data_IF_203858828782
#
_entry.id   IF_203858828782
#
_cell.length_a   1.000
_cell.length_b   1.000
_cell.length_c   1.000
_cell.angle_alpha   90.00
_cell.angle_beta   90.00
_cell.angle_gamma   90.00
#
_symmetry.space_group_name_H-M   'P 1'
#
loop_
_entity.id
_entity.type
_entity.pdbx_description
1 polymer ?
#
# COMPACT_ATOMS: atom_id res chain seq x y z
N UNK A 1 -0.38 3.49 -10.66
CA UNK A 1 -0.50 3.77 -11.83
C UNK A 1 -2.03 3.18 -12.56
N UNK A 2 -2.74 2.51 -12.48
CA UNK A 2 -4.34 2.01 -12.16
C UNK A 2 -4.84 3.45 -12.62
N UNK A 3 -4.81 3.82 -11.71
CA UNK A 3 -6.01 5.40 -10.87
C UNK A 3 -5.62 6.43 -12.13
N UNK A 4 -4.37 6.39 -12.57
CA UNK A 4 -3.50 7.67 -13.37
C UNK A 4 -3.95 7.20 -14.59
N UNK A 5 -3.36 5.90 -14.92
CA UNK A 5 -3.80 5.64 -16.54
C UNK A 5 -4.96 5.87 -17.02
N UNK A 6 -5.93 5.03 -16.36
CA UNK A 6 -7.35 5.35 -16.88
C UNK A 6 -8.37 6.82 -16.87
N UNK A 7 -7.59 8.24 -15.87
CA UNK A 7 -8.08 9.16 -15.50
C UNK A 7 -7.18 9.82 -17.19
N UNK A 8 -5.80 9.70 -17.39
CA UNK A 8 -5.33 9.79 -18.75
C UNK A 8 -5.91 9.62 -19.86
N UNK A 9 -6.71 8.64 -20.03
CA UNK A 9 -7.42 7.84 -21.19
C UNK A 9 -8.84 8.49 -21.22
N UNK A 10 -9.28 9.10 -20.09
CA UNK A 10 -10.34 9.87 -20.01
C UNK A 10 -10.15 11.39 -20.69
N UNK A 11 -8.96 11.60 -20.60
CA UNK A 11 -8.77 13.19 -20.63
C UNK A 11 -8.51 13.25 -22.31
N UNK A 12 -8.28 11.97 -23.42
CA UNK A 12 -7.58 11.92 -24.26
C UNK A 12 -6.25 11.57 -24.86
N UNK A 13 -5.74 11.27 -23.46
CA UNK A 13 -4.35 10.39 -24.21
C UNK A 13 -4.48 8.58 -24.33
N UNK A 14 -3.73 8.42 -25.47
CA UNK A 14 -3.36 7.47 -25.75
C UNK A 14 -2.75 6.40 -24.09
N UNK A 15 -3.04 5.70 -24.02
CA UNK A 15 -2.19 5.22 -22.59
C UNK A 15 -1.88 3.54 -23.26
N UNK A 16 0.06 2.91 -23.01
CA UNK A 16 -0.09 1.45 -22.90
C UNK A 16 0.51 1.30 -21.92
N UNK A 17 0.22 0.47 -20.83
CA UNK A 17 0.59 -0.23 -19.70
C UNK A 17 1.90 -1.53 -19.74
N UNK A 18 2.92 -1.21 -20.20
CA UNK A 18 3.60 -2.65 -19.98
C UNK A 18 3.82 -3.45 -18.70
N UNK A 19 3.52 -4.18 -18.50
CA UNK A 19 3.41 -5.38 -17.06
C UNK A 19 3.58 -6.69 -17.33
N UNK A 20 3.91 -7.38 -16.68
CA UNK A 20 4.40 -8.98 -16.22
C UNK A 20 3.37 -9.65 -17.04
N UNK A 21 3.27 -10.70 -17.53
CA UNK A 21 2.44 -11.88 -17.88
C UNK A 21 2.07 -12.27 -16.94
N UNK A 22 0.10 -12.72 -17.11
CA UNK A 22 -0.52 -13.34 -15.88
C UNK A 22 -1.21 -14.52 -16.40
N UNK A 23 -1.31 -15.64 -16.21
CA UNK A 23 -1.30 -16.56 -16.81
C UNK A 23 -3.28 -16.38 -17.24
N UNK A 24 -3.64 -15.94 -16.32
CA UNK A 24 -5.84 -15.94 -16.62
C UNK A 24 -5.71 -14.28 -16.79
N UNK A 25 -4.74 -14.09 -17.69
CA UNK A 25 -5.70 -12.04 -18.21
C UNK A 25 -5.84 -12.69 -19.25
N UNK A 26 -6.86 -12.25 -19.66
CA UNK A 26 -8.14 -12.62 -21.04
C UNK A 26 -8.15 -11.62 -22.01
N UNK A 27 -7.52 -10.13 -21.52
CA UNK A 27 -7.45 -9.01 -22.12
C UNK A 27 -6.22 -8.42 -22.34
N UNK A 28 -6.65 -7.23 -23.07
CA UNK A 28 -5.28 -6.76 -23.51
C UNK A 28 -5.66 -4.94 -23.69
N UNK A 29 -7.07 -4.60 -23.30
CA UNK A 29 -7.22 -3.24 -22.63
C UNK A 29 -8.09 -3.73 -21.42
N UNK A 30 -8.07 -2.46 -20.73
CA UNK A 30 -8.70 -2.14 -19.45
C UNK A 30 -9.01 -0.52 -19.71
N UNK A 31 -10.49 -0.01 -19.26
CA UNK A 31 -10.93 1.23 -19.29
C UNK A 31 -10.33 2.21 -20.12
N UNK A 32 -10.11 1.50 -21.62
CA UNK A 32 -9.35 2.59 -22.79
C UNK A 32 -7.26 2.20 -22.86
N UNK A 33 -7.15 1.58 -21.46
CA UNK A 33 -6.03 1.63 -21.19
C UNK A 33 -5.63 0.25 -22.11
N UNK A 34 -4.20 0.36 -23.06
CA UNK A 34 -4.31 -0.65 -23.72
C UNK A 34 -3.09 -0.97 -22.82
N UNK A 35 -2.84 -3.17 -22.56
CA UNK A 35 -2.03 -3.53 -21.90
C UNK A 35 -1.23 -4.50 -23.22
N UNK A 36 0.63 -3.70 -22.94
CA UNK A 36 1.10 -4.89 -23.09
C UNK A 36 1.93 -5.67 -22.21
N UNK A 37 2.25 -6.79 -22.30
CA UNK A 37 2.70 -8.21 -21.46
C UNK A 37 3.96 -8.34 -22.14
N UNK A 38 4.89 -8.78 -20.86
CA UNK A 38 6.46 -9.52 -21.14
C UNK A 38 6.25 -10.59 -19.82
N UNK A 39 6.79 -11.54 -20.52
CA UNK A 39 7.14 -12.85 -19.81
C UNK A 39 8.70 -12.41 -19.17
N UNK A 40 8.70 -11.66 -17.80
CA UNK A 40 9.84 -11.26 -17.44
C UNK A 40 9.97 -11.36 -16.19
N UNK A 41 10.59 -12.13 -15.60
CA UNK A 41 10.77 -12.46 -13.81
C UNK A 41 12.56 -11.57 -13.58
N UNK A 42 12.03 -12.04 -11.82
CA UNK A 42 13.34 -11.89 -11.53
C UNK A 42 13.64 -9.61 -11.34
N UNK A 43 15.16 -9.58 -11.18
CA UNK A 43 15.46 -7.88 -11.39
C UNK A 43 17.08 -8.44 -11.70
N UNK A 44 17.44 -6.84 -11.32
CA UNK A 44 19.00 -6.36 -12.09
C UNK A 44 19.77 -7.29 -10.99
N UNK A 45 19.61 -7.69 -9.42
CA UNK A 45 20.52 -7.85 -8.41
C UNK A 45 20.39 -9.54 -8.20
N UNK A 46 19.11 -10.07 -8.65
CA UNK A 46 18.65 -11.16 -8.49
C UNK A 46 18.67 -12.15 -9.83
N UNK A 47 19.15 -11.43 -10.63
CA UNK A 47 19.01 -11.77 -12.32
C UNK A 47 17.59 -11.35 -12.71
N UNK A 48 17.50 -11.50 -13.99
CA UNK A 48 16.37 -11.26 -14.63
C UNK A 48 16.52 -12.22 -16.26
N UNK A 49 15.09 -12.95 -16.20
CA UNK A 49 14.94 -13.96 -17.49
C UNK A 49 13.86 -13.57 -17.94
N UNK A 50 13.46 -14.12 -19.15
CA UNK A 50 12.62 -13.92 -20.34
C UNK A 50 12.44 -12.76 -21.22
N UNK A 51 11.32 -12.43 -21.52
CA UNK A 51 11.05 -11.58 -22.70
C UNK A 51 11.92 -10.28 -22.25
N UNK A 52 13.40 -10.37 -21.93
CA UNK A 52 13.98 -8.85 -21.34
C UNK A 52 14.26 -7.88 -22.50
N UNK A 53 14.83 -8.69 -23.75
CA UNK A 53 15.42 -7.98 -24.76
C UNK A 53 13.84 -7.47 -25.76
N UNK A 54 12.75 -7.98 -25.86
CA UNK A 54 12.05 -7.37 -26.53
C UNK A 54 11.32 -6.46 -25.63
N UNK A 55 11.19 -6.28 -24.05
CA UNK A 55 10.35 -5.48 -23.55
C UNK A 55 11.34 -4.00 -23.89
N UNK A 56 12.99 -4.23 -24.06
CA UNK A 56 13.51 -3.09 -24.12
C UNK A 56 13.26 -3.12 -25.49
N UNK A 57 13.10 -3.83 -26.39
CA UNK A 57 13.37 -3.23 -28.01
C UNK A 57 11.85 -2.19 -27.80
N UNK A 58 10.68 -2.96 -27.30
CA UNK A 58 9.45 -1.92 -27.18
C UNK A 58 9.44 -0.71 -26.66
N UNK A 59 10.42 -0.19 -25.66
CA UNK A 59 10.42 1.00 -24.88
C UNK A 59 11.40 1.75 -25.91
N UNK A 60 12.48 1.27 -26.36
CA UNK A 60 13.32 2.49 -27.22
C UNK A 60 12.58 2.60 -28.82
N UNK A 61 11.64 1.56 -29.11
CA UNK A 61 11.55 1.71 -30.90
C UNK A 61 9.73 2.15 -30.32
N UNK A 62 8.91 3.08 -29.60
CA UNK A 62 7.72 2.77 -29.36
C UNK A 62 7.78 4.59 -29.58
N UNK A 63 6.47 4.70 -30.31
CA UNK A 63 6.24 6.08 -30.55
C UNK A 63 5.71 6.76 -29.52
N UNK A 64 6.02 7.21 -28.35
CA UNK A 64 5.96 7.24 -27.46
C UNK A 64 6.17 8.97 -27.13
N UNK A 65 5.73 10.02 -26.29
CA UNK A 65 5.64 11.07 -25.93
C UNK A 65 6.63 10.88 -24.64
N UNK A 66 6.13 10.25 -23.87
CA UNK A 66 6.29 10.14 -22.47
C UNK A 66 6.38 8.84 -21.77
N UNK A 67 7.02 8.57 -21.21
CA UNK A 67 7.63 7.48 -20.82
C UNK A 67 7.21 7.74 -18.69
N UNK A 68 6.69 6.40 -18.16
CA UNK A 68 6.81 6.48 -16.42
C UNK A 68 6.51 5.24 -15.79
N UNK A 69 7.82 5.17 -15.41
CA UNK A 69 8.04 3.90 -14.53
C UNK A 69 7.64 4.16 -12.94
N UNK A 70 7.52 3.54 -12.51
CA UNK A 70 7.27 3.29 -10.98
C UNK A 70 7.87 2.07 -10.53
N UNK A 71 8.44 2.17 -8.91
CA UNK A 71 9.87 1.38 -8.38
C UNK A 71 10.91 0.85 -8.84
N UNK A 72 11.87 1.51 -8.05
CA UNK A 72 13.50 0.66 -8.26
C UNK A 72 13.19 -0.80 -7.53
N UNK A 73 14.34 -1.88 -8.15
CA UNK A 73 14.45 -3.15 -8.07
C UNK A 73 13.30 -3.92 -8.35
N UNK A 74 12.68 -3.43 -9.44
CA UNK A 74 11.78 -4.07 -10.13
C UNK A 74 12.24 -4.33 -11.94
N UNK A 75 11.64 -6.07 -12.55
CA UNK A 75 12.30 -5.78 -13.91
C UNK A 75 11.91 -4.47 -14.89
N UNK A 76 10.79 -3.64 -14.39
CA UNK A 76 10.02 -2.77 -15.35
C UNK A 76 12.01 -1.83 -16.11
N UNK A 77 12.22 -1.11 -14.44
CA UNK A 77 13.08 -0.58 -14.45
C UNK A 77 14.20 -0.99 -14.89
N UNK A 78 14.78 -2.11 -13.96
CA UNK A 78 15.86 -2.23 -14.32
C UNK A 78 16.72 -3.09 -15.13
N UNK A 79 15.54 -3.62 -16.22
CA UNK A 79 15.99 -3.86 -17.57
C UNK A 79 16.60 -2.73 -18.67
N UNK A 80 16.15 -1.59 -18.12
CA UNK A 80 16.01 -0.61 -18.76
C UNK A 80 17.37 0.50 -19.10
N UNK A 81 17.99 0.00 -17.61
CA UNK A 81 19.62 0.13 -17.48
C UNK A 81 20.32 0.40 -18.67
N UNK A 82 20.33 -0.18 -19.35
CA UNK A 82 21.72 -0.53 -20.59
C UNK A 82 21.55 0.25 -21.81
N UNK A 83 19.45 0.69 -21.71
CA UNK A 83 19.40 1.34 -22.79
C UNK A 83 18.74 2.84 -22.26
N UNK A 84 18.92 3.23 -21.51
CA UNK A 84 17.95 4.81 -20.68
C UNK A 84 18.76 5.75 -21.82
N UNK A 85 20.08 5.91 -21.59
CA UNK A 85 20.31 6.71 -22.81
C UNK A 85 20.18 6.51 -24.20
N UNK A 86 19.14 5.60 -25.01
CA UNK A 86 18.68 5.46 -26.41
C UNK A 86 17.13 6.12 -26.18
N UNK A 87 16.30 5.53 -25.05
CA UNK A 87 14.86 6.59 -25.10
C UNK A 87 14.75 7.77 -25.43
N UNK A 88 14.38 8.01 -26.44
CA UNK A 88 14.02 9.14 -27.31
C UNK A 88 12.67 10.29 -26.56
N UNK A 89 12.15 9.73 -25.88
CA UNK A 89 11.04 10.52 -25.41
C UNK A 89 11.23 10.64 -23.79
N UNK A 90 10.52 11.56 -23.65
CA UNK A 90 10.77 12.07 -21.58
C UNK A 90 10.49 10.84 -21.05
N UNK A 91 11.06 11.02 -19.79
CA UNK A 91 11.42 9.95 -18.71
C UNK A 91 10.87 10.22 -17.41
N UNK A 92 9.57 9.98 -16.33
CA UNK A 92 9.51 10.17 -15.42
C UNK A 92 9.61 9.37 -14.79
N UNK A 93 10.20 9.35 -13.24
CA UNK A 93 10.54 7.90 -12.73
C UNK A 93 9.77 8.03 -11.02
N UNK A 94 9.07 7.36 -10.55
CA UNK A 94 8.73 7.15 -9.41
C UNK A 94 9.43 5.47 -8.66
N UNK A 95 10.71 6.49 -7.58
CA UNK A 95 11.62 5.29 -7.28
C UNK A 95 10.50 4.58 -5.94
N UNK A 96 9.63 4.81 -5.64
CA UNK A 96 8.79 3.72 -4.65
C UNK A 96 9.77 3.58 -3.25
N UNK A 97 10.42 4.17 -2.78
CA UNK A 97 10.79 3.89 -1.29
C UNK A 97 12.69 3.43 -0.72
N UNK A 98 12.78 2.74 -1.81
CA UNK A 98 14.21 2.66 -2.38
C UNK A 98 14.03 1.06 -1.17
N UNK A 99 13.18 0.24 -1.42
CA UNK A 99 13.49 -0.92 -0.08
C UNK A 99 14.55 -1.56 0.08
N UNK A 100 15.16 -1.60 -0.61
CA UNK A 100 17.08 -2.61 -0.44
C UNK A 100 18.01 -1.68 -0.11
N UNK A 101 17.76 -0.41 -0.04
CA UNK A 101 18.74 0.98 -0.08
C UNK A 101 20.15 0.52 1.05
N UNK A 102 19.67 0.14 1.95
CA UNK A 102 20.68 -0.31 3.21
C UNK A 102 20.60 -2.36 3.32
N UNK A 103 20.52 -2.67 2.34
CA UNK A 103 20.34 -4.29 2.11
C UNK A 103 21.84 -4.40 1.05
N UNK A 104 22.92 -4.86 2.44
CA UNK A 104 24.43 -5.44 1.57
C UNK A 104 24.15 -5.78 -0.12
N UNK A 105 23.42 -6.99 -0.24
CA UNK A 105 23.40 -7.63 -1.58
C UNK A 105 22.76 -6.55 -2.43
N UNK A 106 22.20 -5.10 -2.12
CA UNK A 106 21.94 -3.91 -3.01
C UNK A 106 23.02 -2.93 -3.37
N UNK A 107 23.90 -3.24 -2.51
CA UNK A 107 24.93 -2.16 -2.77
C UNK A 107 25.97 -1.47 -3.70
N UNK A 108 26.15 -2.54 -4.59
CA UNK A 108 26.67 -2.22 -5.90
C UNK A 108 25.30 -1.22 -7.19
N UNK A 109 24.21 -1.55 -6.68
CA UNK A 109 23.10 -1.57 -7.59
C UNK A 109 22.45 -0.02 -6.81
N UNK A 110 23.02 0.32 -5.77
CA UNK A 110 22.70 1.88 -5.34
C UNK A 110 23.62 2.73 -4.96
N UNK A 111 24.92 2.19 -5.51
CA UNK A 111 26.04 2.62 -5.91
C UNK A 111 25.94 3.09 -7.51
N UNK A 112 25.59 2.52 -8.63
CA UNK A 112 25.14 2.96 -9.83
C UNK A 112 23.82 4.36 -9.78
N UNK A 113 22.99 3.97 -8.86
CA UNK A 113 21.60 4.18 -9.25
C UNK A 113 21.77 6.30 -9.21
N UNK A 114 22.49 6.75 -8.53
CA UNK A 114 22.79 8.01 -8.87
C UNK A 114 23.06 8.70 -10.72
N UNK A 115 23.72 7.50 -11.34
CA UNK A 115 24.18 7.84 -13.02
C UNK A 115 22.83 7.46 -13.31
N UNK A 116 22.19 6.50 -13.24
CA UNK A 116 20.79 6.32 -13.90
C UNK A 116 19.55 7.41 -13.22
N UNK A 117 19.58 7.79 -12.36
CA UNK A 117 18.51 8.55 -11.83
C UNK A 117 18.73 10.30 -12.33
N UNK A 118 19.95 10.46 -12.68
CA UNK A 118 20.66 11.74 -13.95
C UNK A 118 20.19 11.61 -15.72
N UNK A 119 19.52 10.14 -15.63
CA UNK A 119 19.06 10.13 -16.91
C UNK A 119 17.34 10.09 -17.22
N UNK A 120 17.13 10.81 -16.09
CA UNK A 120 15.15 10.40 -15.95
C UNK A 120 15.37 12.08 -16.23
N UNK A 121 13.98 12.88 -17.41
CA UNK A 121 13.92 13.65 -17.00
C UNK A 121 13.33 14.44 -15.68
N UNK A 122 12.70 13.50 -15.10
CA UNK A 122 11.59 14.23 -13.95
C UNK A 122 11.35 13.01 -12.81
N UNK A 123 11.85 13.12 -11.51
CA UNK A 123 11.19 12.29 -10.57
C UNK A 123 9.89 12.54 -9.63
N UNK A 124 9.33 11.54 -8.81
CA UNK A 124 8.59 11.93 -8.64
C UNK A 124 8.16 10.89 -7.66
N UNK A 125 8.14 11.92 -5.74
CA UNK A 125 8.53 11.03 -4.93
C UNK A 125 6.89 11.15 -4.10
N UNK A 126 6.36 10.28 -3.14
CA UNK A 126 5.33 10.37 -2.55
C UNK A 126 5.60 10.62 -1.28
N UNK A 127 6.66 11.51 -0.46
CA UNK A 127 6.90 11.77 0.60
C UNK A 127 7.81 12.95 0.34
N UNK A 128 8.05 14.23 1.51
CA UNK A 128 9.11 15.05 1.14
C UNK A 128 9.71 14.46 2.37
N UNK A 129 9.97 13.75 2.92
CA UNK A 129 10.79 12.82 3.84
C UNK A 129 10.65 11.60 4.19
N UNK A 130 11.81 10.94 3.18
CA UNK A 130 11.76 9.33 2.90
C UNK A 130 12.93 9.23 2.59
N UNK A 131 13.61 8.04 2.56
CA UNK A 131 15.14 7.58 2.23
C UNK A 131 15.23 7.38 0.54
N UNK A 132 14.31 7.27 0.03
CA UNK A 132 14.26 7.39 -1.45
C UNK A 132 15.30 8.91 -1.93
N UNK A 133 14.25 9.62 -1.27
CA UNK A 133 14.09 11.66 -1.57
C UNK A 133 15.08 12.10 -1.17
N UNK A 134 15.62 11.61 0.05
CA UNK A 134 17.15 11.71 0.61
C UNK A 134 18.24 11.75 0.34
N UNK A 135 17.93 10.18 -0.61
CA UNK A 135 19.08 9.66 -1.67
C UNK A 135 19.11 10.70 -2.29
N UNK A 136 18.35 10.76 -3.34
CA UNK A 136 18.29 12.01 -4.42
C UNK A 136 18.66 13.04 -3.99
N UNK A 137 18.27 13.75 -2.95
CA UNK A 137 19.16 15.18 -2.23
C UNK A 137 20.39 15.02 -2.33
N UNK A 138 20.68 14.63 -1.12
CA UNK A 138 22.42 13.63 -1.24
C UNK A 138 23.29 13.60 -2.48
N UNK A 139 22.42 12.89 -3.78
CA UNK A 139 23.52 13.90 -4.98
C UNK A 139 23.14 14.30 -5.74
N UNK A 140 22.48 15.51 -4.85
CA UNK A 140 22.45 16.81 -6.05
C UNK A 140 21.43 16.84 -6.82
N UNK A 141 20.43 15.89 -6.70
CA UNK A 141 19.35 15.52 -8.12
C UNK A 141 18.37 17.12 -7.61
N UNK A 142 18.15 17.68 -8.50
CA UNK A 142 17.33 18.69 -7.89
C UNK A 142 15.33 18.49 -8.99
N UNK A 143 15.40 17.74 -9.89
CA UNK A 143 14.25 18.10 -10.81
C UNK A 143 13.42 16.71 -10.25
N UNK A 144 12.70 17.24 -9.23
CA UNK A 144 11.77 16.28 -8.84
C UNK A 144 10.70 17.17 -8.69
N UNK A 145 9.42 16.38 -7.80
CA UNK A 145 8.45 16.92 -7.40
C UNK A 145 7.50 15.78 -6.40
N UNK A 146 7.10 16.14 -4.75
CA UNK A 146 6.25 15.37 -4.15
C UNK A 146 5.01 15.45 -5.00
N UNK A 147 4.45 14.78 -5.31
CA UNK A 147 3.53 14.30 -5.35
C UNK A 147 2.81 12.76 -4.98
N UNK A 148 1.88 13.48 -3.51
CA UNK A 148 1.18 12.73 -2.60
C UNK A 148 0.34 11.34 -3.43
N UNK A 149 -0.09 10.22 -2.67
CA UNK A 149 -0.87 9.11 -2.96
C UNK A 149 -2.22 10.00 -2.98
N UNK A 150 -3.60 9.23 -3.24
CA UNK A 150 -4.72 9.70 -3.32
C UNK A 150 -5.70 8.79 -3.23
N UNK A 151 -7.17 8.35 -2.75
CA UNK A 151 -7.84 7.75 -3.05
C UNK A 151 -9.17 8.28 -4.30
N UNK A 152 -9.53 7.46 -4.14
CA UNK A 152 -10.40 6.98 -5.50
C UNK A 152 -12.21 8.25 -5.18
N UNK A 153 -12.26 9.22 -6.02
CA UNK A 153 -13.46 9.81 -5.87
C UNK A 153 -15.14 8.82 -6.53
N UNK A 154 -14.71 7.70 -7.08
CA UNK A 154 -15.47 6.89 -7.85
C UNK A 154 -16.19 5.90 -6.78
N UNK A 155 -14.77 5.33 -5.57
CA UNK A 155 -15.25 4.54 -4.80
C UNK A 155 -15.99 5.52 -3.54
N UNK A 156 -15.31 6.77 -3.26
CA UNK A 156 -15.81 7.42 -2.09
C UNK A 156 -16.81 8.66 -2.24
N UNK A 157 -17.26 8.48 -3.00
CA UNK A 157 -18.31 9.68 -3.93
C UNK A 157 -19.51 9.45 -4.02
N UNK A 158 -19.78 7.63 -3.55
CA UNK A 158 -20.89 7.48 -3.05
C UNK A 158 -21.43 7.57 -1.60
N UNK A 159 -22.68 7.70 -1.24
CA UNK A 159 -23.51 7.73 -0.27
C UNK A 159 -23.13 6.33 0.45
N UNK A 160 -22.90 6.59 2.12
CA UNK A 160 -22.88 5.75 3.20
C UNK A 160 -24.26 4.75 2.93
N UNK A 161 -23.92 3.41 3.04
CA UNK A 161 -24.92 2.64 3.14
C UNK A 161 -25.15 2.56 4.66
N UNK A 162 -26.35 3.14 5.14
CA UNK A 162 -26.96 2.68 6.60
C UNK A 162 -27.19 1.06 6.98
N UNK A 163 -27.50 0.43 6.19
CA UNK A 163 -27.49 -0.91 6.29
C UNK A 163 -26.14 -1.58 6.72
N UNK A 164 -25.05 -0.80 6.63
CA UNK A 164 -23.54 -1.81 6.67
C UNK A 164 -23.51 -2.59 7.70
N UNK A 165 -24.00 -2.28 8.98
CA UNK A 165 -23.69 -2.45 10.39
C UNK A 165 -24.38 -3.76 10.57
N UNK A 166 -25.75 -3.64 10.69
CA UNK A 166 -26.32 -4.74 10.48
C UNK A 166 -26.87 -5.85 8.97
N UNK A 167 -26.24 -5.56 8.08
CA UNK A 167 -25.44 -6.60 7.54
C UNK A 167 -24.33 -7.00 7.84
N UNK A 168 -23.49 -6.61 8.40
CA UNK A 168 -22.20 -7.47 9.31
C UNK A 168 -22.59 -7.42 10.73
N UNK A 169 -23.26 -7.85 10.94
CA UNK A 169 -23.75 -8.26 12.95
C UNK A 169 -23.39 -7.00 13.36
N UNK A 170 -22.88 -6.16 13.13
CA UNK A 170 -22.42 -4.66 14.17
C UNK A 170 -23.83 -4.31 14.71
N UNK A 171 -23.41 -4.11 16.27
CA UNK A 171 -24.30 -3.21 16.56
C UNK A 171 -24.17 -2.08 16.55
N UNK A 172 -25.58 -0.95 16.68
CA UNK A 172 -25.53 0.20 16.41
C UNK A 172 -24.74 1.11 17.50
N UNK A 173 -25.02 0.94 18.47
CA UNK A 173 -24.15 1.05 19.30
C UNK A 173 -22.59 0.94 20.04
N UNK A 174 -21.83 0.18 18.99
CA UNK A 174 -20.79 -0.08 19.13
C UNK A 174 -19.92 0.41 18.39
N UNK A 175 -18.91 1.34 18.88
CA UNK A 175 -17.80 2.31 18.08
C UNK A 175 -17.15 0.73 17.69
N UNK A 176 -17.08 1.38 16.33
CA UNK A 176 -16.72 0.34 15.42
C UNK A 176 -14.77 1.37 14.56
N UNK A 177 -14.09 0.34 15.28
CA UNK A 177 -12.42 0.20 15.09
C UNK A 177 -12.38 -0.18 13.53
N UNK A 178 -11.55 -0.17 12.64
CA UNK A 178 -11.25 -0.70 10.67
C UNK A 178 -9.64 -0.24 10.96
N UNK A 179 -9.18 -2.10 10.51
CA UNK A 179 -8.07 -2.54 9.66
C UNK A 179 -7.66 -2.60 8.53
N UNK A 180 -7.16 -2.36 7.65
CA UNK A 180 -6.87 -2.82 6.48
C UNK A 180 -5.53 -2.96 6.26
N UNK A 181 -5.05 -4.47 5.53
CA UNK A 181 -4.30 -4.65 5.27
C UNK A 181 -3.96 -6.12 4.70
N UNK A 182 -2.72 -6.52 4.14
CA UNK A 182 -2.35 -8.04 4.03
C UNK A 182 -2.02 -8.87 5.29
N UNK A 183 -2.55 -10.18 5.65
CA UNK A 183 -2.37 -10.66 7.07
C UNK A 183 -0.47 -11.67 6.53
N UNK A 184 -0.08 -10.38 6.24
CA UNK A 184 1.38 -10.91 6.29
C UNK A 184 2.18 -10.88 7.67
N UNK A 185 1.92 -10.40 8.28
CA UNK A 185 2.33 -9.98 9.89
C UNK A 185 3.24 -8.75 10.14
N UNK A 186 3.47 -8.14 9.16
CA UNK A 186 3.98 -6.89 8.90
C UNK A 186 2.93 -5.42 8.97
N UNK A 187 1.72 -6.02 8.74
CA UNK A 187 1.16 -4.97 8.90
C UNK A 187 0.07 -4.69 10.06
N UNK A 188 0.60 -4.75 11.40
CA UNK A 188 0.24 -4.62 12.66
C UNK A 188 -1.10 -5.50 13.15
N UNK A 189 -1.33 -5.95 12.27
CA UNK A 189 -2.84 -6.67 13.07
C UNK A 189 -2.88 -7.18 14.56
N UNK A 190 -1.58 -7.88 14.85
CA UNK A 190 -1.26 -8.84 15.65
C UNK A 190 -1.20 -8.13 16.95
N UNK A 191 -0.38 -6.95 16.78
CA UNK A 191 -0.20 -5.51 17.69
C UNK A 191 -1.68 -4.87 18.07
N UNK A 192 -2.79 -4.86 17.40
CA UNK A 192 -3.72 -4.30 17.04
C UNK A 192 -5.07 -5.15 18.02
N UNK A 193 -4.97 -6.22 17.61
CA UNK A 193 -5.75 -7.41 18.29
C UNK A 193 -5.41 -7.70 19.63
N UNK A 194 -4.13 -7.31 20.14
CA UNK A 194 -3.55 -7.27 21.13
C UNK A 194 -4.04 -5.89 21.83
N UNK A 195 -4.03 -5.03 21.60
CA UNK A 195 -4.28 -3.66 22.62
C UNK A 195 -5.78 -3.80 22.14
N UNK A 196 -6.52 -4.06 20.97
CA UNK A 196 -8.23 -4.24 21.63
C UNK A 196 -8.38 -5.31 22.86
N UNK A 197 -7.54 -6.53 23.07
CA UNK A 197 -7.77 -7.13 23.69
C UNK A 197 -7.96 -6.27 25.33
N UNK A 198 -6.93 -5.34 25.36
CA UNK A 198 -6.65 -4.90 26.40
C UNK A 198 -7.10 -3.68 26.72
N UNK A 199 -7.86 -3.26 25.87
CA UNK A 199 -8.28 -1.63 25.91
C UNK A 199 -9.49 -1.88 27.11
N UNK A 200 -9.76 -0.92 28.06
CA UNK A 200 -10.33 -0.96 28.86
C UNK A 200 -11.81 0.11 28.38
N UNK A 201 -12.98 -0.41 28.25
CA UNK A 201 -14.25 0.14 28.28
C UNK A 201 -15.47 0.53 29.68
N UNK A 202 -15.68 1.67 29.24
CA UNK A 202 -16.52 2.16 30.85
C UNK A 202 -17.66 1.33 30.45
N UNK A 203 -18.64 1.16 31.74
CA UNK A 203 -19.63 0.15 31.69
C UNK A 203 -21.19 1.23 30.73
N UNK A 204 -21.44 -0.66 30.29
CA UNK A 204 -22.51 -0.35 28.88
C UNK A 204 -21.73 -0.29 27.69
N UNK A 205 -20.82 0.26 27.69
CA UNK A 205 -19.81 0.74 26.21
C UNK A 205 -19.71 -0.47 25.03
N UNK A 206 -19.90 -0.54 23.99
CA UNK A 206 -19.20 -1.65 22.94
C UNK A 206 -18.42 -1.13 22.26
N UNK A 207 -17.67 -2.06 21.82
CA UNK A 207 -16.81 -1.47 20.62
C UNK A 207 -16.85 -2.93 19.53
N UNK A 208 -16.51 -2.55 18.38
CA UNK A 208 -16.70 -3.81 17.23
C UNK A 208 -15.09 -3.73 16.87
N UNK A 209 -14.24 -4.35 16.84
CA UNK A 209 -12.97 -3.91 15.51
C UNK A 209 -12.90 -4.92 14.17
N UNK A 210 -13.13 -4.33 13.11
CA UNK A 210 -12.79 -5.28 11.76
C UNK A 210 -11.62 -5.12 11.47
N UNK A 211 -10.46 -6.21 10.97
CA UNK A 211 -9.42 -6.86 11.03
C UNK A 211 -9.74 -7.24 9.67
N UNK A 212 -9.87 -6.25 7.98
CA UNK A 212 -9.30 -6.88 6.80
C UNK A 212 -8.43 -6.82 6.23
N UNK A 213 -8.78 -7.78 5.26
CA UNK A 213 -7.67 -8.76 4.77
C UNK A 213 -7.77 -10.04 4.29
N UNK A 214 -6.77 -10.27 3.37
CA UNK A 214 -6.56 -11.70 2.29
C UNK A 214 -6.82 -12.64 3.76
N UNK A 215 -7.06 -12.58 5.54
CA UNK A 215 -6.83 -13.98 5.95
C UNK A 215 -7.62 -15.21 5.46
N UNK A 216 -8.83 -14.95 4.69
CA UNK A 216 -10.08 -16.05 4.54
C UNK A 216 -8.97 -16.95 3.39
N UNK A 217 -8.65 -16.43 3.09
CA UNK A 217 -7.73 -17.17 1.65
C UNK A 217 -6.55 -18.21 2.40
N UNK A 218 -6.19 -17.37 3.35
CA UNK A 218 -4.93 -18.06 3.87
C UNK A 218 -5.18 -19.60 4.58
N UNK A 219 -6.11 -19.25 5.82
CA UNK A 219 -7.27 -20.14 6.30
C UNK A 219 -8.28 -21.76 5.41
N UNK A 220 -8.28 -20.91 4.29
CA UNK A 220 -9.00 -21.87 3.07
C UNK A 220 -8.04 -22.62 2.33
N UNK A 221 -6.54 -22.61 2.41
CA UNK A 221 -5.49 -23.54 1.61
C UNK A 221 -5.39 -24.82 2.39
N UNK A 222 -6.51 -25.60 1.78
CA UNK A 222 -6.58 -26.72 1.71
C UNK A 222 -5.42 -27.69 1.87
N UNK A 223 -5.29 -28.88 2.62
CA UNK A 223 -4.13 -29.22 2.58
C UNK A 223 -3.26 -29.71 1.34
N UNK A 224 -4.31 -30.18 0.08
CA UNK A 224 -3.51 -29.98 -1.38
C UNK A 224 -2.73 -28.87 -1.69
N UNK A 225 -3.08 -27.90 -1.18
CA UNK A 225 -2.27 -26.58 -1.65
C UNK A 225 -1.03 -26.20 -0.65
N UNK A 226 -1.41 -26.58 0.23
CA UNK A 226 -0.02 -27.47 1.61
C UNK A 226 0.78 -28.21 0.41
N UNK A 227 1.05 -29.05 -0.04
CA UNK A 227 1.12 -30.29 -1.01
C UNK A 227 1.91 -29.29 -1.85
N UNK A 228 1.21 -28.64 -2.51
CA UNK A 228 1.57 -28.39 -4.05
C UNK A 228 2.82 -27.07 -3.82
N UNK A 229 2.61 -26.87 -2.92
CA UNK A 229 3.84 -25.46 -2.16
C UNK A 229 4.26 -26.43 -1.61
N UNK A 230 4.67 -27.23 -1.02
CA UNK A 230 5.75 -28.28 -0.41
C UNK A 230 7.09 -28.68 -1.85
N UNK A 231 6.41 -29.53 -2.88
CA UNK A 231 6.82 -29.80 -3.41
C UNK A 231 7.61 -29.00 -4.55
N UNK A 232 6.89 -27.97 -4.56
CA UNK A 232 7.15 -26.22 -5.30
C UNK A 232 8.44 -26.31 -4.44
N UNK A 233 8.92 -25.85 -3.24
CA UNK A 233 9.82 -25.50 -2.27
C UNK A 233 10.86 -26.91 -1.90
N UNK A 234 10.43 -28.12 -2.16
CA UNK A 234 11.30 -29.33 -2.45
C UNK A 234 12.26 -29.00 -3.29
N UNK A 235 11.55 -28.76 -4.53
CA UNK A 235 11.70 -28.42 -6.52
C UNK A 235 13.38 -27.27 -6.47
N UNK A 236 13.27 -26.07 -5.60
CA UNK A 236 13.99 -24.82 -5.40
C UNK A 236 14.91 -25.13 -4.67
N UNK A 237 14.56 -25.80 -3.22
CA UNK A 237 14.91 -25.38 -1.98
C UNK A 237 16.06 -26.35 -1.14
N UNK A 238 15.70 -27.37 -1.64
CA UNK A 238 15.66 -28.64 -0.78
C UNK A 238 14.84 -29.16 0.17
N UNK A 239 15.10 -30.45 0.38
CA UNK A 239 13.95 -31.24 1.34
C UNK A 239 14.08 -30.83 2.97
N UNK A 240 15.22 -30.17 3.29
CA UNK A 240 15.34 -29.68 4.76
C UNK A 240 14.66 -28.00 4.72
N UNK A 241 15.07 -27.37 4.04
CA UNK A 241 14.02 -26.09 3.86
C UNK A 241 12.52 -26.07 3.81
N UNK A 242 12.06 -27.34 3.07
CA UNK A 242 10.73 -27.83 2.72
C UNK A 242 9.95 -28.22 4.05
N UNK A 243 10.38 -29.10 4.87
CA UNK A 243 10.24 -29.91 5.84
C UNK A 243 10.55 -28.46 7.29
N UNK A 244 10.93 -27.90 7.49
CA UNK A 244 11.44 -26.65 8.31
C UNK A 244 10.68 -25.70 8.05
N UNK A 245 10.03 -25.49 6.70
CA UNK A 245 8.96 -24.38 6.45
C UNK A 245 7.37 -25.29 6.61
N UNK A 246 7.32 -26.33 6.49
CA UNK A 246 5.94 -27.20 6.42
C UNK A 246 5.76 -27.19 7.78
N UNK A 247 6.92 -27.95 8.47
CA UNK A 247 6.60 -28.15 10.67
C UNK A 247 6.33 -26.60 10.99
N UNK A 248 6.84 -25.52 10.91
CA UNK A 248 6.93 -24.55 11.23
C UNK A 248 5.20 -23.78 10.73
N UNK A 249 4.57 -24.12 9.77
CA UNK A 249 3.35 -23.93 9.48
C UNK A 249 2.14 -24.86 10.35
N UNK A 250 2.52 -26.07 10.31
CA UNK A 250 1.60 -27.04 11.04
C UNK A 250 1.90 -26.67 12.07
N UNK A 251 2.32 -26.45 13.03
CA UNK A 251 2.74 -26.18 14.26
C UNK A 251 2.27 -24.91 15.27
N UNK A 252 2.55 -23.77 14.01
CA UNK A 252 1.44 -22.12 13.88
C UNK A 252 -0.03 -22.99 14.17
N UNK A 253 -0.62 -23.87 12.94
CA UNK A 253 -1.90 -24.08 12.95
C UNK A 253 -2.23 -24.99 14.49
N UNK A 254 -1.76 -25.15 15.09
CA UNK A 254 -2.16 -25.73 16.57
C UNK A 254 -2.08 -25.30 17.15
N UNK A 255 -1.18 -24.45 17.77
CA UNK A 255 -0.88 -23.10 18.52
C UNK A 255 -1.26 -21.85 17.80
N UNK A 256 -3.05 -21.53 18.02
CA UNK A 256 -3.68 -20.16 17.42
C UNK A 256 -3.32 -19.21 18.62
N UNK A 257 -3.47 -19.12 19.98
CA UNK A 257 -3.05 -18.33 20.71
C UNK A 257 -2.70 -16.95 20.33
N UNK A 258 -1.93 -17.63 20.32
CA UNK A 258 -0.68 -16.08 19.74
C UNK A 258 -1.08 -15.53 18.41
N UNK A 259 -2.26 -15.82 17.62
CA UNK A 259 -2.20 -15.47 16.16
C UNK A 259 -3.57 -14.48 16.66
N UNK A 260 -3.67 -13.34 15.83
CA UNK A 260 -4.32 -12.33 15.49
C UNK A 260 -5.85 -13.15 15.59
N UNK A 261 -6.27 -14.50 14.82
CA UNK A 261 -7.52 -15.27 14.72
C UNK A 261 -7.68 -15.94 16.44
N UNK A 262 -6.74 -16.20 16.93
CA UNK A 262 -6.88 -16.85 18.18
C UNK A 262 -6.64 -16.22 19.16
N UNK A 263 -6.39 -14.75 19.38
CA UNK A 263 -6.62 -13.50 19.81
C UNK A 263 -8.29 -13.44 20.05
N UNK A 264 -8.36 -13.18 18.15
CA UNK A 264 -10.11 -12.34 18.19
C UNK A 264 -11.30 -13.46 18.67
N UNK A 265 -10.56 -15.11 18.67
CA UNK A 265 -11.89 -15.89 19.69
C UNK A 265 -12.01 -15.63 20.69
N UNK A 266 -10.83 -15.42 21.30
CA UNK A 266 -10.44 -15.20 22.97
C UNK A 266 -11.68 -14.31 23.39
N UNK A 267 -11.31 -12.60 22.79
CA UNK A 267 -11.82 -11.71 22.70
C UNK A 267 -13.22 -11.99 23.02
N UNK A 268 -13.54 -12.73 21.79
CA UNK A 268 -15.74 -13.04 21.43
C UNK A 268 -15.76 -13.64 22.42
N UNK A 269 -15.49 -14.77 22.74
CA UNK A 269 -16.05 -15.49 24.15
C UNK A 269 -16.15 -14.80 25.38
N UNK A 270 -14.68 -14.28 25.53
CA UNK A 270 -14.44 -13.69 27.13
C UNK A 270 -14.83 -11.88 27.51
N UNK A 271 -15.13 -11.79 26.53
CA UNK A 271 -15.36 -9.97 27.00
C UNK A 271 -16.51 -9.74 25.39
N UNK A 272 -17.89 -10.08 26.78
CA UNK A 272 -19.06 -9.78 26.11
C UNK A 272 -19.33 -8.60 25.38
N UNK A 273 -18.51 -7.15 25.38
CA UNK A 273 -18.69 -6.02 25.50
C UNK A 273 -17.42 -5.39 24.18
N UNK A 274 -17.01 -6.62 23.77
CA UNK A 274 -16.03 -6.16 22.26
C UNK A 274 -16.48 -7.84 21.30
N UNK A 275 -16.27 -7.22 20.38
CA UNK A 275 -16.24 -8.20 19.08
C UNK A 275 -15.05 -7.68 18.43
N UNK A 276 -14.70 -9.08 17.94
CA UNK A 276 -13.34 -8.83 16.60
C UNK A 276 -13.82 -9.52 15.16
N UNK A 277 -13.85 -9.18 14.02
CA UNK A 277 -14.12 -9.43 12.80
C UNK A 277 -13.32 -9.92 12.29
N UNK A 278 -12.85 -10.47 11.56
CA UNK A 278 -11.72 -10.94 10.71
C UNK A 278 -12.87 -11.56 9.24
N UNK A 279 -12.17 -10.08 8.34
CA UNK A 279 -12.92 -10.39 6.93
C UNK A 279 -11.73 -10.36 5.66
N UNK A 280 -12.71 -10.13 4.32
CA UNK A 280 -12.08 -10.35 3.54
C UNK A 280 -13.46 -9.60 2.45
N UNK A 281 -13.34 -8.03 2.73
CA UNK A 281 -14.82 -7.64 2.55
C UNK A 281 -14.73 -7.48 1.04
N UNK A 282 -15.42 -7.01 -0.12
CA UNK A 282 -15.79 -6.66 -1.85
C UNK A 282 -15.06 -5.36 -1.39
N UNK A 283 -14.51 -4.76 -2.81
CA UNK A 283 -14.03 -3.23 -2.62
C UNK A 283 -15.18 -2.26 -2.45
N UNK A 284 -16.31 -2.80 -2.98
CA UNK A 284 -17.94 -1.74 -2.10
C UNK A 284 -17.84 -1.50 -1.04
N UNK A 285 -17.89 -3.35 -0.54
CA UNK A 285 -18.12 -3.11 1.00
C UNK A 285 -16.76 -2.45 1.78
N UNK A 286 -16.06 -2.81 1.46
CA UNK A 286 -14.43 -2.22 2.11
C UNK A 286 -14.89 -0.42 2.06
N UNK A 287 -15.13 -0.14 0.78
CA UNK A 287 -15.33 1.23 0.81
C UNK A 287 -17.00 1.58 1.66
N UNK A 288 -17.55 0.95 2.55
CA UNK A 288 -18.81 0.95 2.99
C UNK A 288 -17.87 0.99 4.64
N UNK A 289 -17.36 0.03 4.93
CA UNK A 289 -16.52 -0.28 5.86
C UNK A 289 -16.00 1.14 6.38
N UNK A 290 -15.06 1.43 5.53
CA UNK A 290 -14.06 2.80 6.37
C UNK A 290 -15.48 4.03 6.16
N UNK A 291 -16.42 3.97 5.31
CA UNK A 291 -17.42 5.27 5.65
C UNK A 291 -18.35 4.83 7.00
N UNK A 292 -18.38 3.66 7.44
CA UNK A 292 -19.36 2.89 8.86
C UNK A 292 -18.31 3.36 10.11
N UNK A 293 -17.14 3.24 9.65
CA UNK A 293 -16.19 3.11 10.93
C UNK A 293 -16.23 4.50 12.11
N UNK A 294 -15.85 4.53 12.94
CA UNK A 294 -15.61 5.59 14.18
C UNK A 294 -14.20 5.82 14.06
N UNK A 295 -13.65 4.81 13.91
CA UNK A 295 -12.02 5.22 13.98
C UNK A 295 -10.84 4.18 12.77
N UNK A 296 -10.53 4.30 12.35
CA UNK A 296 -9.11 3.89 11.14
C UNK A 296 -8.06 3.85 12.07
N UNK A 297 -7.71 2.21 12.23
CA UNK A 297 -6.53 2.14 13.47
C UNK A 297 -4.95 1.54 12.28
N UNK A 298 -4.38 2.14 12.16
CA UNK A 298 -2.86 1.62 11.63
C UNK A 298 -1.73 1.81 11.80
N UNK A 299 -1.62 0.10 12.62
CA UNK A 299 -0.48 0.05 13.01
C UNK A 299 0.83 -0.86 12.61
N UNK A 300 0.89 -0.38 10.67
CA UNK A 300 1.66 -1.49 10.29
C UNK A 300 3.04 -0.68 10.67
N UNK A 301 3.88 -2.16 10.37
CA UNK A 301 5.18 -2.45 10.76
C UNK A 301 6.49 -1.67 10.20
N UNK A 302 6.20 -1.88 8.82
CA UNK A 302 6.45 -1.35 7.36
C UNK A 302 6.44 -0.47 6.37
N UNK A 303 6.14 0.41 5.93
CA UNK A 303 5.10 1.01 4.78
C UNK A 303 6.03 2.16 4.13
N UNK A 304 5.62 2.91 2.88
CA UNK A 304 6.22 3.89 2.09
C UNK A 304 5.33 5.07 2.21
N UNK A 305 4.09 5.31 1.48
CA UNK A 305 2.85 5.94 1.33
C UNK A 305 1.70 4.91 1.19
N UNK A 306 1.26 4.59 2.42
CA UNK A 306 -0.07 4.20 2.44
C UNK A 306 -0.98 4.72 2.39
N UNK A 307 -2.23 4.01 1.06
CA UNK A 307 -2.94 4.62 0.94
C UNK A 307 -4.15 4.36 1.48
N UNK A 308 -4.50 3.48 2.41
CA UNK A 308 -5.53 3.18 3.17
C UNK A 308 -6.03 4.95 3.87
N UNK A 309 -5.18 5.12 4.48
CA UNK A 309 -4.92 6.35 5.14
C UNK A 309 -5.49 7.84 4.46
N UNK A 310 -5.23 7.84 3.15
CA UNK A 310 -6.20 8.89 2.03
C UNK A 310 -7.77 8.19 1.77
N UNK A 311 -7.61 6.91 1.84
CA UNK A 311 -9.01 5.94 1.80
C UNK A 311 -9.51 6.65 3.47
N UNK A 312 -9.39 6.70 4.29
CA UNK A 312 -9.77 6.86 5.86
C UNK A 312 -9.83 8.25 5.31
N UNK A 313 -9.16 9.23 5.13
CA UNK A 313 -9.64 10.42 5.11
C UNK A 313 -10.51 11.06 4.01
N UNK A 314 -10.96 9.98 2.33
CA UNK A 314 -11.79 9.98 1.87
C UNK A 314 -13.17 9.92 2.36
N UNK A 315 -12.92 8.83 3.42
CA UNK A 315 -14.60 8.52 4.11
C UNK A 315 -15.17 9.75 5.03
N UNK A 316 -14.23 10.22 5.28
CA UNK A 316 -14.42 11.27 6.68
C UNK A 316 -14.17 10.15 7.90
N UNK A 317 -13.62 9.43 8.04
CA UNK A 317 -13.32 8.81 8.76
C UNK A 317 -11.72 8.55 9.59
N UNK A 318 -11.73 9.90 11.07
CA UNK A 318 -10.57 10.16 11.14
C UNK A 318 -9.64 8.47 11.59
N UNK A 319 -8.28 8.96 11.63
CA UNK A 319 -7.35 7.80 11.71
C UNK A 319 -6.27 8.08 12.86
N UNK A 320 -5.95 6.39 13.61
CA UNK A 320 -4.78 6.21 14.74
C UNK A 320 -3.61 5.99 13.41
N UNK A 321 -2.44 6.56 13.41
CA UNK A 321 -1.10 5.54 13.14
C UNK A 321 0.23 5.65 14.31
N UNK A 322 0.43 4.93 13.74
CA UNK A 322 2.22 4.87 13.82
C UNK A 322 3.04 5.43 13.23
N UNK A 323 4.45 6.02 13.38
CA UNK A 323 5.32 6.44 12.96
C UNK A 323 5.92 5.85 11.73
N UNK A 324 5.37 5.43 10.67
CA UNK A 324 5.89 4.15 9.55
C UNK A 324 5.84 5.22 8.13
N UNK A 325 6.60 4.95 7.55
CA UNK A 325 6.70 5.41 6.00
C UNK A 325 6.08 6.58 6.38
N UNK A 326 5.55 7.76 5.20
CA UNK A 326 5.29 8.71 5.63
C UNK A 326 3.81 9.10 6.14
N UNK A 327 3.62 8.45 6.99
CA UNK A 327 2.39 8.52 7.59
C UNK A 327 1.74 9.49 9.20
N UNK A 328 3.09 9.80 9.04
CA UNK A 328 3.18 11.49 10.05
C UNK A 328 2.84 12.89 9.08
N UNK A 329 3.20 12.61 7.49
CA UNK A 329 2.93 13.57 6.62
C UNK A 329 1.79 13.67 6.06
N UNK A 330 1.03 12.27 5.38
CA UNK A 330 -0.33 11.90 5.66
C UNK A 330 -1.01 13.04 6.24
N UNK A 331 -0.79 12.56 7.95
CA UNK A 331 -2.06 12.71 9.15
C UNK A 331 -2.05 14.08 9.08
N UNK A 332 -0.49 14.99 8.75
CA UNK A 332 -0.37 16.56 8.64
C UNK A 332 -1.06 17.27 7.62
N UNK A 333 -1.05 16.52 6.44
CA UNK A 333 -1.80 17.04 5.26
C UNK A 333 -3.01 16.67 5.24
N UNK A 334 -3.63 16.18 5.63
CA UNK A 334 -5.00 15.47 5.68
C UNK A 334 -5.69 16.24 6.88
N UNK A 335 -5.31 16.64 7.92
CA UNK A 335 -5.70 16.93 9.16
C UNK A 335 -6.46 15.78 9.73
N UNK A 336 -6.62 14.91 9.48
CA UNK A 336 -7.28 13.46 9.77
C UNK A 336 -7.08 12.54 10.68
N UNK A 337 -5.47 12.37 11.34
CA UNK A 337 -4.78 11.49 11.93
C UNK A 337 -4.00 12.05 13.19
N UNK A 338 -4.11 11.13 14.08
CA UNK A 338 -3.88 10.86 15.44
C UNK A 338 -2.39 10.17 15.47
N UNK A 339 -1.52 10.75 15.97
CA UNK A 339 0.01 9.99 16.28
C UNK A 339 -0.02 8.99 17.50
N UNK A 340 0.05 7.85 17.33
CA UNK A 340 0.40 6.74 18.08
C UNK A 340 2.04 6.69 18.62
N UNK A 341 2.19 7.14 19.98
CA UNK A 341 3.77 6.65 19.98
C UNK A 341 4.14 5.59 19.79
N UNK A 342 5.57 5.14 19.03
CA UNK A 342 6.42 4.08 18.30
C UNK A 342 7.82 3.90 18.21
N UNK A 343 8.13 2.99 18.29
CA UNK A 343 9.92 3.11 18.46
C UNK A 343 9.90 2.49 17.02
N UNK A 344 11.38 2.25 16.64
CA UNK A 344 11.87 1.63 15.00
C UNK A 344 13.02 0.74 15.92
N UNK A 345 12.82 -0.66 15.47
CA UNK A 345 13.28 -1.66 15.88
C UNK A 345 14.79 -1.83 15.67
N UNK A 346 15.40 -2.68 15.53
CA UNK A 346 17.20 -2.97 15.33
C UNK A 346 16.98 -3.47 13.72
N UNK A 347 15.64 -3.81 13.11
CA UNK A 347 15.47 -4.44 11.69
C UNK A 347 14.84 -3.02 10.89
N UNK A 348 14.89 -1.97 11.77
CA UNK A 348 13.68 -0.83 10.75
C UNK A 348 12.26 -0.82 10.83
N UNK A 349 12.21 -2.03 11.43
CA UNK A 349 10.60 -1.97 11.38
C UNK A 349 9.69 -0.75 12.31
N UNK A 350 8.65 -0.50 12.42
CA UNK A 350 8.15 0.08 13.19
C UNK A 350 7.68 -0.83 14.26
N UNK A 351 7.41 -0.35 15.93
CA UNK A 351 6.55 -1.53 16.83
C UNK A 351 5.95 -0.44 17.52
N UNK A 352 4.64 -0.30 18.03
CA UNK A 352 3.76 -0.03 18.67
C UNK A 352 3.95 -0.82 20.26
N UNK A 353 4.11 -0.30 20.82
CA UNK A 353 3.47 -1.21 22.35
C UNK A 353 2.08 -1.22 22.31
N UNK A 354 1.51 -2.61 22.56
CA UNK A 354 0.06 -3.14 22.38
C UNK A 354 -1.07 -2.09 23.85
N UNK A 355 -0.33 -1.65 25.06
CA UNK A 355 -0.74 -1.18 26.00
C UNK A 355 -0.59 0.64 25.65
N UNK A 356 0.24 1.36 24.76
CA UNK A 356 -0.14 2.12 24.39
C UNK A 356 -0.71 2.14 23.32
N UNK A 357 -1.07 1.44 22.39
CA UNK A 357 -1.86 1.98 21.34
C UNK A 357 -3.50 1.31 21.88
N UNK A 358 -3.71 0.51 23.00
CA UNK A 358 -4.86 0.26 23.61
C UNK A 358 -5.53 1.70 24.47
N UNK A 359 -4.40 2.33 24.94
CA UNK A 359 -4.24 4.03 25.68
C UNK A 359 -5.34 4.93 24.58
N UNK A 360 -4.39 4.71 23.69
CA UNK A 360 -4.74 5.85 22.77
C UNK A 360 -6.19 5.77 21.89
N UNK A 361 -6.44 4.34 21.68
CA UNK A 361 -7.92 4.13 20.76
C UNK A 361 -8.51 4.40 21.96
N UNK A 362 -8.88 3.69 23.53
CA UNK A 362 -9.34 4.12 24.05
C UNK A 362 -9.64 5.84 24.92
N UNK A 363 -8.85 6.58 24.58
CA UNK A 363 -9.05 7.77 24.25
C UNK A 363 -9.55 8.62 23.50
N UNK A 364 -9.44 8.12 22.46
CA UNK A 364 -9.91 8.70 21.21
C UNK A 364 -11.52 8.45 21.07
N UNK A 365 -12.04 7.00 21.68
CA UNK A 365 -13.02 6.94 21.24
C UNK A 365 -14.21 7.81 22.95
N UNK A 366 -13.37 8.22 23.41
CA UNK A 366 -14.45 8.84 24.87
C UNK A 366 -14.27 10.26 24.02
N UNK A 367 -13.55 10.68 22.99
CA UNK A 367 -13.35 12.37 22.33
C UNK A 367 -13.97 12.31 21.10
N UNK A 368 -16.08 11.89 20.92
CA UNK A 368 -16.40 11.83 19.54
C UNK A 368 -16.62 13.10 18.89
N UNK A 369 -16.29 14.49 19.33
CA UNK A 369 -16.58 15.70 18.85
C UNK A 369 -14.93 16.26 18.31
N UNK A 370 -14.17 15.62 18.96
CA UNK A 370 -12.37 15.95 18.16
C UNK A 370 -12.86 14.45 17.09
N UNK A 371 -13.11 12.71 17.53
CA UNK A 371 -13.23 12.42 16.04
C UNK A 371 -13.80 13.24 14.83
N UNK A 372 -15.06 13.80 14.93
CA UNK A 372 -16.09 14.78 13.89
C UNK A 372 -14.91 15.69 13.39
N UNK A 373 -14.59 16.41 13.94
CA UNK A 373 -13.14 17.60 13.57
C UNK A 373 -12.66 16.99 12.70
N UNK A 374 -11.73 16.05 13.16
CA UNK A 374 -10.65 14.56 11.97
C UNK A 374 -11.21 14.49 11.07
N UNK A 375 -12.12 13.98 11.03
CA UNK A 375 -13.06 13.37 9.75
C UNK A 375 -13.29 13.99 8.84
N UNK A 376 -13.86 15.67 9.28
CA UNK A 376 -14.38 16.62 8.28
C UNK A 376 -12.98 17.25 7.83
N UNK A 377 -12.06 17.66 8.71
CA UNK A 377 -11.00 17.80 8.23
C UNK A 377 -10.02 17.13 7.18
N UNK A 378 -10.27 15.74 7.04
CA UNK A 378 -10.02 14.76 6.46
C UNK A 378 -10.75 14.46 5.20
N UNK A 379 -11.76 14.80 5.16
CA UNK A 379 -12.67 14.59 4.35
C UNK A 379 -12.66 16.10 3.21
N UNK A 380 -12.44 17.16 3.67
CA UNK A 380 -12.29 18.37 2.73
C UNK A 380 -10.84 18.11 2.39
N UNK A 381 -9.90 17.88 2.97
CA UNK A 381 -8.71 17.69 2.82
C UNK A 381 -8.23 16.58 1.45
N UNK A 382 -9.44 16.09 1.49
CA UNK A 382 -9.13 14.53 0.23
C UNK A 382 -10.11 15.47 -0.81
N UNK A 383 -11.11 16.04 -0.67
CA UNK A 383 -11.90 16.55 -1.55
C UNK A 383 -11.05 17.56 -2.63
N UNK A 384 -10.27 18.66 -1.69
CA UNK A 384 -9.38 19.24 -2.28
C UNK A 384 -8.31 19.14 -3.11
N UNK A 385 -7.53 17.92 -2.97
CA UNK A 385 -6.22 17.50 -2.49
C UNK A 385 -5.33 16.18 -3.11
N UNK A 386 -6.52 15.69 -2.18
CA UNK A 386 -5.91 13.94 -2.77
C UNK A 386 -6.83 12.97 -2.97
N UNK A 387 -8.10 13.42 -4.39
CA UNK A 387 -8.26 12.58 -5.00
C UNK A 387 -7.07 12.17 -6.17
N UNK A 388 -8.15 11.03 -6.94
CA UNK A 388 -6.84 10.70 -7.86
C UNK A 388 -7.71 11.51 -9.17
N UNK A 389 -8.56 12.22 -9.19
CA UNK A 389 -8.71 13.34 -10.37
C UNK A 389 -7.17 14.24 -9.85
N UNK A 390 -7.74 14.94 -8.58
CA UNK A 390 -6.27 15.91 -8.77
C UNK A 390 -5.14 15.50 -8.60
N UNK A 391 -4.71 14.27 -8.27
CA UNK A 391 -3.53 13.64 -8.66
C UNK A 391 -2.89 13.51 -9.92
N UNK A 392 -3.98 12.77 -10.60
CA UNK A 392 -3.56 13.03 -11.94
C UNK A 392 -3.33 14.00 -12.84
N UNK A 393 -4.07 15.11 -12.44
CA UNK A 393 -4.07 16.37 -13.10
C UNK A 393 -2.14 16.98 -12.74
N UNK A 394 -1.49 16.74 -11.77
CA UNK A 394 -0.32 16.85 -11.51
C UNK A 394 0.57 16.13 -12.24
N UNK A 395 0.41 15.06 -12.53
CA UNK A 395 1.35 14.08 -13.90
C UNK A 395 1.03 14.40 -14.44
N UNK A 396 0.14 14.97 -15.37
CA UNK A 396 -0.41 15.76 -16.82
C UNK A 396 0.50 16.67 -16.91
N UNK A 397 0.41 17.49 -15.79
CA UNK A 397 1.05 18.86 -16.09
C UNK A 397 2.99 18.85 -16.01
N UNK A 398 3.14 17.56 -15.74
CA UNK A 398 4.66 17.35 -15.64
C UNK A 398 5.09 16.41 -16.67
N UNK A 399 3.97 15.99 -17.70
CA UNK A 399 4.09 15.28 -18.71
C UNK A 399 4.32 16.84 -19.25
N UNK A 400 3.13 17.03 -19.55
CA UNK A 400 2.75 18.33 -20.62
C UNK A 400 4.36 19.50 -20.77
N UNK A 401 4.84 19.73 -19.53
CA UNK A 401 5.82 20.42 -19.46
C UNK A 401 7.14 19.43 -19.96
N UNK A 402 7.31 18.44 -19.85
CA UNK A 402 8.26 17.70 -20.32
C UNK A 402 8.50 17.54 -21.89
N UNK A 403 7.46 17.39 -22.43
CA UNK A 403 6.90 17.06 -24.10
C UNK A 403 7.20 18.29 -24.43
N UNK A 404 7.03 20.19 -23.96
CA UNK A 404 6.75 20.81 -24.71
C UNK A 404 8.67 21.44 -24.43
N UNK A 405 8.95 21.11 -23.02
CA UNK A 405 10.88 21.60 -23.42
C UNK A 405 11.40 20.85 -24.38
N UNK A 406 11.19 19.29 -24.28
CA UNK A 406 11.97 18.78 -25.54
C UNK A 406 11.67 19.24 -27.01
N UNK A 407 10.47 19.93 -27.16
CA UNK A 407 9.50 20.11 -28.48
C UNK A 407 10.85 21.80 -29.05
N UNK A 408 10.93 22.32 -27.88
CA UNK A 408 12.00 23.60 -27.22
C UNK A 408 13.28 23.35 -28.00
N UNK A 409 13.38 22.04 -27.66
CA UNK A 409 15.43 21.58 -28.08
C UNK A 409 15.48 20.88 -29.39
N UNK A 410 14.48 20.79 -30.09
CA UNK A 410 14.34 20.24 -31.91
C UNK A 410 14.58 21.60 -32.31
#
# INVERSE_FOLDING_TARGET
MRQIAERLVRRGHHVTVATAKLPNRSFTSLNGVEIREFDVSGNLVGGMSGEVDEYREFVVSGDFDVMMIKAAQQWTFDALWPVYARIPYARVFIPCGFSGLYEPAYAGYFRKMPEILKLQDHLVFYASQYRDIDFARHHGLTHFSVIPNGASEIDFGVEADATFRARHGIAENSFLFLTVGSFTGLKGHLELVKAFALMKLDEGRHATLILNGNAVRILDSSVGGILAKFVGVVRTRGLKAAFGSVIGKILGKLNTEGTPQGIANNVNHNQPNKTVLITDLSRQDLTQAFMAADLFVFASNIEYSPLVLYEAAAAGTPFLTVSVGNSAEIANWTGAGVMCPSKVDEKGYTRVDEQVLANSMAELMQNPVHLAELGAAGRKSWAERFTWEQVSLQYERIFNELIADRAALK
#
